data_IF_830753399713
#
_entry.id   IF_830753399713
#
_cell.length_a   1.000
_cell.length_b   1.000
_cell.length_c   1.000
_cell.angle_alpha   90.00
_cell.angle_beta   90.00
_cell.angle_gamma   90.00
#
_symmetry.space_group_name_H-M   'P 1'
#
loop_
_entity.id
_entity.type
_entity.pdbx_description
1 polymer ?
#
# COMPACT_ATOMS: atom_id res chain seq x y z
N UNK A 1 12.87 12.45 19.61
CA UNK A 1 12.55 14.37 18.78
C UNK A 1 11.02 14.09 18.69
N UNK A 2 10.42 14.91 20.07
CA UNK A 2 8.46 14.97 19.54
C UNK A 2 8.63 15.71 18.48
N UNK A 3 7.94 15.46 17.46
CA UNK A 3 7.19 16.23 16.62
C UNK A 3 5.73 16.73 16.72
N UNK A 4 4.83 16.40 17.07
CA UNK A 4 3.64 16.07 17.81
C UNK A 4 3.62 15.01 18.97
N UNK A 5 1.59 15.22 19.46
CA UNK A 5 2.12 13.75 20.33
C UNK A 5 1.61 12.26 20.15
N UNK A 6 1.84 12.09 18.93
CA UNK A 6 1.64 11.21 18.39
C UNK A 6 2.70 10.83 17.13
N UNK A 7 3.82 11.84 16.96
CA UNK A 7 5.01 11.45 16.35
C UNK A 7 6.62 12.15 16.53
N UNK A 8 7.24 11.09 16.62
CA UNK A 8 8.53 10.79 17.13
C UNK A 8 9.34 10.67 16.04
N UNK A 9 10.61 11.50 16.28
CA UNK A 9 12.11 11.27 15.06
C UNK A 9 13.04 10.89 16.11
N UNK A 10 14.06 9.61 15.54
CA UNK A 10 14.51 9.24 16.40
C UNK A 10 15.94 8.96 15.33
N UNK A 11 16.71 9.74 15.81
CA UNK A 11 17.99 9.90 14.96
C UNK A 11 19.32 8.95 15.95
N UNK A 12 20.13 7.72 15.03
CA UNK A 12 21.18 7.17 15.41
C UNK A 12 22.31 7.92 14.76
N UNK A 13 23.06 7.98 15.79
CA UNK A 13 24.89 8.40 15.43
C UNK A 13 25.42 7.36 15.42
N UNK A 14 26.32 6.75 15.03
CA UNK A 14 27.00 5.69 14.49
C UNK A 14 28.46 5.91 13.91
N UNK A 15 29.65 5.51 14.16
CA UNK A 15 30.87 5.74 13.47
C UNK A 15 30.62 4.78 12.32
N UNK A 16 31.15 4.75 10.69
CA UNK A 16 31.40 3.74 10.25
C UNK A 16 32.55 2.68 10.01
N UNK A 17 33.46 3.22 11.35
CA UNK A 17 34.93 1.83 11.22
C UNK A 17 34.07 1.05 12.42
N UNK A 18 34.45 -0.21 12.50
CA UNK A 18 33.98 -1.61 13.23
C UNK A 18 34.64 -1.29 14.87
N UNK A 19 35.91 -0.35 14.89
CA UNK A 19 36.24 -0.44 16.35
C UNK A 19 36.63 1.06 16.84
N UNK A 20 35.61 1.94 16.47
CA UNK A 20 35.15 3.55 17.18
C UNK A 20 34.21 3.28 17.79
N UNK A 21 34.47 4.09 19.14
CA UNK A 21 33.41 4.48 20.15
C UNK A 21 33.31 5.82 20.41
N UNK A 22 32.12 6.05 20.81
CA UNK A 22 31.83 7.60 21.26
C UNK A 22 32.50 7.54 22.51
N UNK A 23 33.52 8.48 22.74
CA UNK A 23 34.25 8.89 23.87
C UNK A 23 33.02 10.05 24.47
N UNK A 24 32.95 9.78 26.30
CA UNK A 24 32.32 10.63 27.15
C UNK A 24 32.60 11.89 26.26
N UNK A 25 33.35 12.78 26.37
CA UNK A 25 33.56 14.06 25.38
C UNK A 25 33.02 14.10 24.35
N UNK A 26 33.49 13.77 23.27
CA UNK A 26 32.09 13.35 21.68
C UNK A 26 30.64 13.10 22.45
N UNK A 27 29.80 12.74 23.00
CA UNK A 27 28.70 12.20 23.70
C UNK A 27 28.24 13.88 24.44
N UNK A 28 29.22 14.69 25.15
CA UNK A 28 29.04 15.53 26.03
C UNK A 28 28.66 16.94 24.67
N UNK A 29 29.69 17.04 23.71
CA UNK A 29 29.30 17.82 22.48
C UNK A 29 28.37 17.46 21.93
N UNK A 30 27.73 16.22 21.39
CA UNK A 30 26.93 16.35 20.13
C UNK A 30 25.27 16.38 21.02
N UNK A 31 25.42 16.22 22.69
CA UNK A 31 24.50 16.60 23.51
C UNK A 31 24.53 18.36 23.13
N UNK A 32 25.51 19.09 22.88
CA UNK A 32 25.19 20.11 22.69
C UNK A 32 24.59 21.00 21.85
N UNK A 33 24.67 20.25 20.48
CA UNK A 33 23.92 20.42 19.50
C UNK A 33 22.40 20.11 19.16
N UNK A 34 21.90 19.34 20.65
CA UNK A 34 20.79 18.60 20.54
C UNK A 34 19.22 19.34 20.16
N UNK A 35 19.78 20.72 21.02
CA UNK A 35 18.56 21.86 20.82
C UNK A 35 18.10 21.83 19.51
N UNK A 36 19.54 22.49 18.91
CA UNK A 36 19.66 23.22 17.48
C UNK A 36 19.15 22.04 16.53
N UNK A 37 19.38 21.10 16.61
CA UNK A 37 19.22 19.57 15.89
C UNK A 37 17.11 19.24 15.97
N UNK A 38 16.95 19.28 17.02
CA UNK A 38 14.97 18.76 17.70
C UNK A 38 14.52 20.07 16.91
N UNK A 39 15.45 21.59 17.12
CA UNK A 39 14.47 22.65 16.13
C UNK A 39 14.21 22.33 14.99
N UNK A 40 15.25 22.09 14.17
CA UNK A 40 15.29 21.90 12.82
C UNK A 40 14.79 20.79 12.77
N UNK A 41 14.66 19.62 13.33
CA UNK A 41 13.56 18.00 13.30
C UNK A 41 12.15 18.55 13.52
N UNK A 42 11.71 19.53 14.15
CA UNK A 42 10.29 19.77 14.46
C UNK A 42 10.15 21.11 13.32
N UNK A 43 10.88 21.69 12.87
CA UNK A 43 10.58 22.72 11.97
C UNK A 43 10.37 22.37 10.51
N UNK A 44 11.25 21.51 9.98
CA UNK A 44 10.92 20.52 8.86
C UNK A 44 10.09 19.69 8.96
N UNK A 45 9.66 18.66 9.99
CA UNK A 45 8.71 17.67 9.78
C UNK A 45 7.27 18.22 9.99
N UNK A 46 7.04 18.91 10.48
CA UNK A 46 5.63 19.83 11.13
C UNK A 46 5.17 20.54 9.55
N UNK A 47 6.39 20.91 8.55
CA UNK A 47 5.69 21.57 7.86
C UNK A 47 5.94 20.62 6.63
N UNK A 48 6.03 19.23 6.98
CA UNK A 48 6.28 18.20 5.74
C UNK A 48 5.36 17.18 5.76
N UNK A 49 4.37 17.12 5.12
CA UNK A 49 3.32 15.81 5.34
C UNK A 49 4.63 14.41 4.92
N UNK A 50 4.55 13.65 6.38
CA UNK A 50 5.68 12.94 6.43
C UNK A 50 5.00 11.23 5.65
N UNK A 51 4.89 11.39 4.45
CA UNK A 51 4.24 10.33 3.56
C UNK A 51 5.36 9.00 3.63
N UNK A 52 5.51 8.62 4.66
CA UNK A 52 6.44 7.79 4.89
C UNK A 52 5.65 6.60 4.28
N UNK A 53 4.35 6.25 3.31
CA UNK A 53 3.68 5.22 3.19
C UNK A 53 2.90 4.92 4.84
N UNK A 54 1.57 6.00 4.28
CA UNK A 54 0.57 5.70 5.33
C UNK A 54 0.57 4.55 5.87
N UNK A 55 0.05 4.36 6.94
CA UNK A 55 -0.36 3.04 7.22
C UNK A 55 -1.74 2.32 6.89
N UNK A 56 -1.13 1.55 6.14
CA UNK A 56 -2.56 0.68 4.99
C UNK A 56 -3.49 0.49 6.57
N UNK A 57 -3.63 0.81 7.66
CA UNK A 57 -4.88 0.36 9.01
C UNK A 57 -4.78 1.21 9.82
N UNK A 58 -5.07 2.51 9.17
CA UNK A 58 -5.89 3.39 10.34
C UNK A 58 -7.91 3.47 10.06
N UNK A 59 -7.73 3.06 11.09
CA UNK A 59 -9.44 2.49 10.66
C UNK A 59 -10.14 3.35 10.44
N UNK A 60 -9.73 5.11 10.56
CA UNK A 60 -10.75 6.10 10.08
C UNK A 60 -10.44 6.67 9.30
N UNK A 61 -9.29 6.45 8.28
CA UNK A 61 -9.01 6.54 6.85
C UNK A 61 -9.39 5.76 6.00
N UNK A 62 -10.21 5.18 6.01
CA UNK A 62 -11.34 4.20 5.48
C UNK A 62 -12.46 4.81 5.30
N UNK A 63 -12.31 6.53 5.26
CA UNK A 63 -13.26 7.17 4.64
C UNK A 63 -14.33 6.26 4.14
N UNK A 64 -15.50 6.44 4.47
CA UNK A 64 -16.66 5.55 3.53
C UNK A 64 -16.29 6.16 2.07
N UNK A 65 -16.02 7.30 1.68
CA UNK A 65 -15.87 7.45 0.40
C UNK A 65 -14.79 6.41 -0.64
N UNK A 66 -13.58 6.45 0.04
CA UNK A 66 -12.50 5.08 -0.49
C UNK A 66 -13.11 3.54 -0.33
N UNK A 67 -13.91 3.43 0.63
CA UNK A 67 -14.77 1.77 0.08
C UNK A 67 -15.85 2.01 -0.35
N UNK A 68 -16.50 3.03 -0.83
CA UNK A 68 -17.53 2.83 -1.81
C UNK A 68 -16.77 3.44 -3.21
N UNK A 69 -15.44 4.08 -3.25
CA UNK A 69 -14.54 4.16 -4.72
C UNK A 69 -14.36 2.34 -4.91
N UNK A 70 -13.54 1.75 -3.68
CA UNK A 70 -13.27 0.61 -4.25
C UNK A 70 -14.30 -0.58 -4.59
N UNK A 71 -15.53 -0.63 -4.05
CA UNK A 71 -16.89 -1.05 -4.42
C UNK A 71 -17.58 -0.74 -5.91
N UNK A 72 -17.54 0.17 -5.94
CA UNK A 72 -17.54 0.90 -7.35
C UNK A 72 -16.39 0.56 -8.56
N UNK A 73 -15.47 0.52 -8.08
CA UNK A 73 -14.34 0.33 -9.18
C UNK A 73 -14.59 -1.65 -9.62
N UNK A 74 -14.84 -2.04 -7.93
CA UNK A 74 -14.82 -3.39 -8.56
C UNK A 74 -15.89 -4.41 -9.30
N UNK A 75 -17.13 -3.17 -8.91
CA UNK A 75 -18.15 -3.85 -9.92
C UNK A 75 -17.97 -3.31 -11.43
N UNK A 76 -17.49 -2.64 -12.13
CA UNK A 76 -17.37 -1.83 -12.82
C UNK A 76 -16.07 -2.45 -13.48
N UNK A 77 -15.10 -3.01 -13.01
CA UNK A 77 -13.53 -3.63 -13.25
C UNK A 77 -13.84 -4.18 -14.81
N UNK A 78 -13.36 -4.29 -16.11
CA UNK A 78 -13.71 -4.67 -17.13
C UNK A 78 -15.18 -4.97 -18.01
N UNK A 79 -16.04 -3.87 -17.01
CA UNK A 79 -17.34 -4.65 -17.78
C UNK A 79 -17.73 -3.97 -19.04
N UNK A 80 -16.45 -3.80 -19.88
CA UNK A 80 -16.64 -3.95 -21.45
C UNK A 80 -16.21 -5.05 -22.11
N UNK A 81 -15.19 -5.43 -21.70
CA UNK A 81 -14.71 -6.45 -22.41
C UNK A 81 -14.66 -8.13 -21.61
N UNK A 82 -15.09 -7.90 -20.68
CA UNK A 82 -15.11 -9.62 -19.59
C UNK A 82 -16.95 -9.76 -19.38
N UNK A 83 -17.11 -10.42 -19.54
CA UNK A 83 -18.64 -11.59 -19.37
C UNK A 83 -18.91 -11.40 -17.90
N UNK A 84 -20.61 -11.50 -17.42
CA UNK A 84 -20.96 -11.15 -16.12
C UNK A 84 -19.71 -12.28 -15.16
N UNK A 85 -19.46 -13.12 -15.23
CA UNK A 85 -18.97 -14.36 -14.96
C UNK A 85 -17.73 -14.41 -14.44
N UNK A 86 -16.94 -13.73 -15.60
CA UNK A 86 -15.33 -13.28 -15.84
C UNK A 86 -15.33 -12.02 -14.74
N UNK A 87 -15.92 -10.83 -14.81
CA UNK A 87 -16.35 -10.09 -13.97
C UNK A 87 -16.02 -10.53 -12.53
N UNK A 88 -17.09 -11.44 -11.78
CA UNK A 88 -17.15 -11.87 -10.32
C UNK A 88 -16.05 -12.55 -10.10
N UNK A 89 -15.29 -13.20 -11.14
CA UNK A 89 -14.13 -13.85 -11.03
C UNK A 89 -13.02 -12.83 -10.94
N UNK A 90 -12.94 -12.03 -11.32
CA UNK A 90 -11.99 -10.73 -11.87
C UNK A 90 -12.08 -10.05 -10.41
N UNK A 91 -13.30 -9.99 -10.15
CA UNK A 91 -13.27 -9.23 -8.60
C UNK A 91 -13.10 -9.78 -7.58
N UNK A 92 -12.90 -11.11 -7.59
CA UNK A 92 -11.72 -12.06 -6.72
C UNK A 92 -11.09 -12.20 -6.60
N UNK A 93 -10.09 -12.06 -7.59
CA UNK A 93 -8.83 -11.74 -7.94
C UNK A 93 -8.16 -10.96 -7.34
N UNK A 94 -8.95 -9.57 -8.07
CA UNK A 94 -8.07 -8.08 -7.39
C UNK A 94 -8.46 -7.79 -5.47
N UNK A 95 -9.42 -8.98 -4.92
CA UNK A 95 -9.29 -8.62 -3.72
C UNK A 95 -8.42 -10.14 -2.97
N UNK A 96 -8.04 -10.90 -3.62
CA UNK A 96 -6.40 -11.38 -3.57
C UNK A 96 -6.64 -12.77 -3.78
N UNK A 97 -7.96 -13.35 -3.98
CA UNK A 97 -8.50 -14.92 -3.51
C UNK A 97 -7.58 -15.66 -4.80
N UNK A 98 -7.34 -16.95 -4.17
CA UNK A 98 -6.53 -17.47 -4.85
C UNK A 98 -7.51 -18.90 -5.73
N UNK A 99 -7.25 -19.52 -6.64
CA UNK A 99 -8.52 -20.58 -7.96
C UNK A 99 -9.19 -21.22 -6.56
N UNK A 100 -8.66 -21.92 -5.42
CA UNK A 100 -9.29 -22.41 -4.83
C UNK A 100 -10.70 -21.77 -4.24
N UNK A 101 -9.83 -20.93 -3.44
CA UNK A 101 -11.10 -20.23 -2.41
C UNK A 101 -12.05 -19.35 -3.63
N UNK A 102 -11.71 -19.15 -4.46
CA UNK A 102 -12.35 -18.43 -5.83
C UNK A 102 -13.53 -19.74 -5.97
N UNK A 103 -13.21 -20.87 -6.02
CA UNK A 103 -13.66 -21.87 -6.64
C UNK A 103 -14.99 -22.13 -5.38
N UNK A 104 -14.10 -22.35 -4.34
CA UNK A 104 -15.28 -22.65 -3.16
C UNK A 104 -16.33 -21.61 -3.49
N UNK A 105 -15.71 -19.81 -3.36
CA UNK A 105 -16.97 -19.18 -3.01
C UNK A 105 -17.85 -18.89 -4.25
N UNK A 106 -18.21 -19.62 -5.31
CA UNK A 106 -18.29 -19.46 -6.01
C UNK A 106 -19.11 -20.99 -6.66
N UNK A 107 -19.13 -21.92 -6.21
CA UNK A 107 -19.53 -23.42 -6.20
C UNK A 107 -19.10 -24.11 -7.32
N UNK A 108 -17.44 -23.74 -7.56
CA UNK A 108 -17.28 -24.50 -9.10
C UNK A 108 -16.20 -25.35 -9.13
N UNK A 109 -15.90 -26.27 -9.89
CA UNK A 109 -14.21 -26.74 -9.78
C UNK A 109 -12.97 -25.81 -9.90
N UNK A 110 -12.34 -25.63 -9.38
CA UNK A 110 -10.54 -25.11 -9.13
C UNK A 110 -10.53 -24.93 -10.83
N UNK A 111 -10.49 -26.22 -11.59
CA UNK A 111 -9.87 -26.24 -13.09
C UNK A 111 -10.92 -25.45 -13.58
N UNK A 112 -12.53 -24.92 -13.40
CA UNK A 112 -12.84 -23.71 -14.21
C UNK A 112 -12.85 -22.35 -13.80
N UNK A 113 -12.18 -22.16 -13.28
CA UNK A 113 -11.67 -20.99 -12.59
C UNK A 113 -10.89 -20.63 -13.34
N UNK A 114 -9.07 -21.74 -13.27
CA UNK A 114 -8.12 -22.11 -13.89
C UNK A 114 -8.61 -21.64 -15.16
N UNK A 115 -9.48 -21.68 -15.79
CA UNK A 115 -9.91 -21.56 -17.15
C UNK A 115 -10.72 -19.92 -16.99
N UNK A 116 -11.26 -19.59 -16.68
CA UNK A 116 -11.67 -18.00 -16.73
C UNK A 116 -10.78 -17.62 -16.13
N UNK A 117 -9.76 -17.62 -15.42
CA UNK A 117 -8.36 -16.42 -15.21
C UNK A 117 -7.78 -16.57 -16.58
N UNK A 118 -7.29 -17.26 -17.55
CA UNK A 118 -6.52 -17.65 -18.55
C UNK A 118 -7.55 -16.93 -19.45
N UNK A 119 -8.53 -17.03 -19.35
CA UNK A 119 -9.27 -16.02 -20.32
C UNK A 119 -9.57 -14.72 -20.13
N UNK A 120 -9.62 -14.49 -18.92
CA UNK A 120 -9.66 -12.49 -18.62
C UNK A 120 -8.22 -12.12 -18.82
N UNK A 121 -7.33 -12.91 -18.36
CA UNK A 121 -5.81 -12.85 -18.54
C UNK A 121 -5.53 -12.40 -20.16
N UNK A 122 -6.49 -13.27 -21.32
CA UNK A 122 -6.29 -12.88 -22.40
C UNK A 122 -7.18 -11.57 -22.75
N UNK A 123 -8.13 -11.66 -22.62
CA UNK A 123 -9.39 -10.14 -22.63
C UNK A 123 -8.64 -9.17 -22.11
N UNK A 124 -7.95 -8.78 -21.24
CA UNK A 124 -7.52 -8.01 -20.45
C UNK A 124 -6.21 -7.62 -21.48
N UNK A 125 -5.62 -8.17 -21.75
CA UNK A 125 -4.28 -8.08 -22.47
C UNK A 125 -2.96 -7.92 -20.97
N UNK A 126 -2.97 -8.99 -20.40
CA UNK A 126 -2.65 -9.02 -19.27
C UNK A 126 -1.36 -10.39 -19.39
N UNK A 127 -0.44 -10.53 -18.93
CA UNK A 127 0.81 -11.67 -19.26
C UNK A 127 0.56 -12.03 -17.69
N UNK A 128 0.42 -11.21 -15.92
CA UNK A 128 0.74 -11.73 -14.67
C UNK A 128 -0.37 -11.17 -13.76
N UNK A 129 -0.49 -11.46 -13.09
CA UNK A 129 -0.93 -11.67 -11.78
C UNK A 129 -0.67 -9.39 -11.53
N UNK A 130 0.62 -9.26 -11.72
CA UNK A 130 1.21 -7.79 -11.67
C UNK A 130 0.81 -7.09 -12.38
N UNK A 131 0.63 -7.44 -13.57
CA UNK A 131 0.11 -6.59 -14.87
C UNK A 131 -1.46 -6.45 -14.28
N UNK A 132 -2.35 -7.44 -14.06
CA UNK A 132 -3.93 -7.69 -13.90
C UNK A 132 -4.23 -6.21 -12.55
N UNK A 133 -3.07 -6.45 -11.63
CA UNK A 133 -3.99 -5.59 -10.39
C UNK A 133 -3.33 -3.95 -10.68
N UNK A 134 -1.69 -3.83 -11.46
CA UNK A 134 -1.73 -2.49 -12.04
C UNK A 134 -2.60 -2.00 -13.06
N UNK A 135 -3.24 -3.10 -13.66
CA UNK A 135 -4.69 -2.31 -14.58
C UNK A 135 -5.80 -1.73 -13.67
N UNK A 136 -6.13 -2.60 -12.49
CA UNK A 136 -7.36 -2.32 -11.79
C UNK A 136 -7.08 -1.66 -10.78
N UNK A 137 -5.54 -0.56 -10.23
CA UNK A 137 -5.43 0.25 -9.49
C UNK A 137 -5.24 1.26 -10.63
N UNK A 138 -4.87 1.17 -11.94
CA UNK A 138 -5.26 2.78 -12.79
C UNK A 138 -6.88 2.57 -12.88
N UNK A 139 -7.66 1.49 -12.83
CA UNK A 139 -8.62 1.61 -13.16
C UNK A 139 -9.85 2.62 -11.50
N UNK A 140 -9.21 2.35 -10.57
CA UNK A 140 -9.42 2.94 -8.90
C UNK A 140 -9.34 3.96 -9.05
N UNK A 141 -7.83 4.27 -9.68
CA UNK A 141 -8.17 6.06 -9.62
C UNK A 141 -8.70 6.51 -10.29
N UNK A 142 -8.75 6.37 -11.75
CA UNK A 142 -9.39 6.66 -12.43
C UNK A 142 -11.36 7.15 -12.04
N UNK A 143 -11.61 6.14 -11.48
CA UNK A 143 -13.07 6.27 -10.70
C UNK A 143 -13.29 6.86 -9.13
N UNK A 144 -12.21 6.93 -8.66
CA UNK A 144 -12.12 8.12 -7.88
C UNK A 144 -11.93 9.60 -7.66
N UNK A 145 -11.34 9.98 -9.28
CA UNK A 145 -11.48 11.41 -9.54
C UNK A 145 -12.80 11.83 -9.87
#
# INVERSE_FOLDING_TARGET
>A
IEIEPTRWVMLYFGFMQDDKRFTKAQVTKLKSYFAIIQSLCQHHWKQTEFTLAEPVFSPNVYSGQMRAAIESALASFGQTVLTNREQEIAALIAQGYDSKEIATQLDVAEGTVKNHRKRIYAQLNVASLSEFFQLFLNHLITQSR
#
